data_IF_211743165456
#
_entry.id   IF_211743165456
#
_cell.length_a   1.000
_cell.length_b   1.000
_cell.length_c   1.000
_cell.angle_alpha   90.00
_cell.angle_beta   90.00
_cell.angle_gamma   90.00
#
_symmetry.space_group_name_H-M   'P 1'
#
loop_
_entity.id
_entity.type
_entity.pdbx_description
1 polymer ?
#
# COMPACT_ATOMS: atom_id res chain seq x y z
N UNK A 1 -8.78 -13.45 -13.75
CA UNK A 1 -9.72 -12.86 -13.37
C UNK A 1 -8.91 -11.47 -14.26
N UNK A 2 -9.82 -10.67 -14.75
CA UNK A 2 -9.94 -9.11 -15.35
C UNK A 2 -9.67 -8.13 -14.44
N UNK A 3 -9.28 -6.82 -15.05
CA UNK A 3 -8.74 -5.91 -13.70
C UNK A 3 -10.04 -5.09 -13.29
N UNK A 4 -11.02 -4.70 -14.10
CA UNK A 4 -12.43 -4.95 -13.65
C UNK A 4 -13.16 -5.71 -13.03
N UNK A 5 -13.07 -7.22 -12.78
CA UNK A 5 -13.52 -8.17 -11.91
C UNK A 5 -12.89 -8.18 -10.48
N UNK A 6 -11.89 -7.71 -10.64
CA UNK A 6 -10.72 -7.70 -9.27
C UNK A 6 -11.20 -6.68 -8.87
N UNK A 7 -11.13 -4.99 -9.18
CA UNK A 7 -12.09 -4.18 -8.76
C UNK A 7 -13.34 -3.98 -8.02
N UNK A 8 -13.85 -4.97 -8.90
CA UNK A 8 -15.72 -5.31 -8.33
C UNK A 8 -15.73 -6.19 -7.17
N UNK A 9 -14.68 -7.08 -7.02
CA UNK A 9 -14.69 -7.82 -6.48
C UNK A 9 -14.47 -7.16 -5.25
N UNK A 10 -13.26 -6.43 -5.22
CA UNK A 10 -12.68 -5.64 -4.07
C UNK A 10 -14.08 -4.37 -3.15
N UNK A 11 -14.22 -3.92 -4.35
CA UNK A 11 -15.86 -2.68 -4.18
C UNK A 11 -16.57 -3.42 -3.52
N UNK A 12 -17.26 -4.81 -3.35
CA UNK A 12 -18.03 -5.69 -2.82
C UNK A 12 -17.42 -5.92 -1.25
N UNK A 13 -16.32 -6.18 -1.37
CA UNK A 13 -15.89 -6.43 0.09
C UNK A 13 -15.47 -5.54 1.46
N UNK A 14 -15.90 -4.15 0.19
CA UNK A 14 -15.64 -2.91 1.05
C UNK A 14 -17.42 -2.64 1.16
N UNK A 15 -18.44 -3.14 1.63
CA UNK A 15 -19.82 -3.02 1.07
C UNK A 15 -20.18 -2.19 0.18
N UNK A 16 -19.77 -1.86 -1.04
CA UNK A 16 -20.09 -0.92 -2.46
C UNK A 16 -21.12 -2.24 -2.92
N UNK A 17 -22.04 -1.37 -3.33
CA UNK A 17 -22.95 -1.71 -4.42
C UNK A 17 -22.49 -1.71 -6.06
N UNK A 18 -21.52 -2.26 -6.40
CA UNK A 18 -20.96 -2.99 -7.53
C UNK A 18 -22.15 -2.65 -8.78
N UNK A 19 -23.50 -2.36 -8.48
CA UNK A 19 -24.83 -2.52 -9.30
C UNK A 19 -24.89 -0.79 -9.58
N UNK A 20 -24.79 0.27 -8.72
CA UNK A 20 -24.74 1.43 -8.91
C UNK A 20 -24.30 1.58 -9.98
N UNK A 21 -24.54 2.74 -10.82
CA UNK A 21 -23.87 3.33 -11.53
C UNK A 21 -21.91 3.97 -11.08
N UNK A 22 -22.27 4.32 -10.26
CA UNK A 22 -20.79 5.23 -9.30
C UNK A 22 -20.71 4.68 -8.74
N UNK A 23 -20.64 3.43 -8.80
CA UNK A 23 -19.63 2.26 -7.94
C UNK A 23 -17.85 2.45 -8.20
N UNK A 24 -17.73 2.49 -9.22
CA UNK A 24 -15.89 2.92 -9.46
C UNK A 24 -16.15 4.29 -8.78
N UNK A 25 -16.53 5.31 -9.23
CA UNK A 25 -16.24 6.39 -8.16
C UNK A 25 -16.20 6.39 -6.47
N UNK A 26 -16.77 5.77 -6.23
CA UNK A 26 -17.44 5.75 -4.84
C UNK A 26 -16.05 4.95 -4.21
N UNK A 27 -15.80 3.64 -4.75
CA UNK A 27 -14.90 3.04 -4.29
C UNK A 27 -12.92 3.00 -4.76
N UNK A 28 -12.83 4.23 -5.97
CA UNK A 28 -11.91 5.09 -6.05
C UNK A 28 -11.77 6.10 -4.80
N UNK A 29 -12.64 7.01 -4.63
CA UNK A 29 -12.81 7.46 -3.34
C UNK A 29 -11.96 6.82 -2.31
N UNK A 30 -13.28 6.04 -2.11
CA UNK A 30 -12.83 5.43 -0.56
C UNK A 30 -11.07 4.67 -0.60
N UNK A 31 -10.35 4.57 -1.72
CA UNK A 31 -9.48 3.72 -1.75
C UNK A 31 -8.12 4.64 -1.71
N UNK A 32 -8.25 5.85 -2.36
CA UNK A 32 -7.93 7.00 -2.55
C UNK A 32 -7.81 7.57 -0.85
N UNK A 33 -8.90 7.83 -0.66
CA UNK A 33 -8.44 9.04 0.85
C UNK A 33 -7.80 7.39 2.31
N UNK A 34 -7.52 6.07 1.82
CA UNK A 34 -7.46 5.57 2.19
C UNK A 34 -5.56 5.69 2.36
N UNK A 35 -5.28 6.14 0.86
CA UNK A 35 -3.69 5.91 0.58
C UNK A 35 -3.63 7.13 0.87
N UNK A 36 -4.43 8.42 1.27
CA UNK A 36 -4.13 9.64 1.79
C UNK A 36 -3.29 9.16 4.14
N UNK A 37 -4.60 8.55 4.23
CA UNK A 37 -3.95 8.62 5.54
C UNK A 37 -3.10 7.87 5.71
N UNK A 38 -2.93 6.73 4.91
CA UNK A 38 -1.77 5.77 5.01
C UNK A 38 -0.12 6.69 4.84
N UNK A 39 -0.37 7.58 3.87
CA UNK A 39 0.90 8.54 3.63
C UNK A 39 1.11 9.64 4.48
N UNK A 40 -0.23 10.08 5.39
CA UNK A 40 0.49 11.09 6.16
C UNK A 40 0.71 9.95 7.46
N UNK A 41 0.64 9.02 7.97
CA UNK A 41 1.43 8.11 9.10
C UNK A 41 2.21 7.76 8.21
N UNK A 42 2.73 7.27 6.99
CA UNK A 42 4.45 7.22 6.25
C UNK A 42 4.63 7.40 4.80
N UNK A 43 5.21 8.40 4.77
CA UNK A 43 5.46 9.11 3.53
C UNK A 43 6.02 8.41 2.68
N UNK A 44 4.96 7.58 2.49
CA UNK A 44 5.14 6.47 1.26
C UNK A 44 5.51 6.77 -0.11
N UNK A 45 6.39 7.36 -1.05
CA UNK A 45 6.57 7.83 -2.27
C UNK A 45 5.36 7.12 -3.31
N UNK A 46 5.08 5.63 -3.13
CA UNK A 46 3.98 5.01 -3.90
C UNK A 46 2.94 5.51 -3.91
N UNK A 47 2.18 5.78 -2.73
CA UNK A 47 1.10 5.90 -2.66
C UNK A 47 0.32 7.31 -3.10
N UNK A 48 1.33 8.40 -3.39
CA UNK A 48 0.80 9.23 -4.54
C UNK A 48 0.97 8.99 -5.69
N UNK A 49 1.31 7.83 -6.15
CA UNK A 49 1.67 7.58 -7.77
C UNK A 49 0.65 6.60 -7.78
N UNK A 50 -0.13 5.83 -6.92
CA UNK A 50 -0.88 5.21 -7.27
C UNK A 50 -2.63 5.47 -7.23
N UNK A 51 -2.49 6.67 -5.83
CA UNK A 51 -3.46 7.45 -6.06
C UNK A 51 -4.06 8.11 -7.02
N UNK A 52 -2.64 8.36 -7.83
CA UNK A 52 -2.92 8.99 -8.60
C UNK A 52 -3.82 8.22 -9.91
N UNK A 53 -3.03 7.41 -10.29
CA UNK A 53 -4.34 5.89 -11.10
C UNK A 53 -5.05 5.43 -10.90
N UNK A 54 -5.52 5.53 -9.46
CA UNK A 54 -6.91 5.47 -8.85
C UNK A 54 -7.83 6.31 -8.75
N UNK A 55 -7.65 7.04 -8.98
CA UNK A 55 -8.38 8.88 -9.46
C UNK A 55 -8.59 8.85 -10.84
N UNK A 56 -7.90 8.68 -11.63
CA UNK A 56 -8.16 8.54 -12.78
C UNK A 56 -8.85 7.62 -13.59
N UNK A 57 -8.49 6.45 -13.17
CA UNK A 57 -9.15 5.17 -13.60
C UNK A 57 -10.55 5.13 -12.83
N UNK A 58 -10.81 5.91 -11.70
CA UNK A 58 -12.21 6.17 -10.93
C UNK A 58 -13.25 7.20 -11.82
N UNK A 59 -11.86 8.02 -12.65
CA UNK A 59 -12.40 9.22 -12.68
C UNK A 59 -13.13 9.89 -11.74
N UNK A 60 -12.16 10.30 -10.85
CA UNK A 60 -12.54 11.47 -9.87
C UNK A 60 -12.10 12.56 -9.59
N UNK A 61 -11.67 12.84 -9.16
CA UNK A 61 -11.30 14.34 -8.79
C UNK A 61 -9.53 14.24 -8.10
N UNK A 62 -8.39 14.54 -8.97
CA UNK A 62 -7.03 14.16 -8.14
C UNK A 62 -7.39 15.00 -6.66
N UNK A 63 -6.95 14.59 -5.62
CA UNK A 63 -6.61 14.70 -3.78
C UNK A 63 -5.99 15.99 -4.00
N UNK A 64 -6.23 17.35 -3.33
CA UNK A 64 -4.98 17.97 -3.38
C UNK A 64 -3.33 17.06 -2.82
N UNK A 65 -3.75 16.70 -1.74
CA UNK A 65 -2.05 15.68 -0.81
C UNK A 65 -1.75 14.96 -2.66
N UNK A 66 -2.08 14.24 -3.17
CA UNK A 66 -1.25 13.82 -4.09
C UNK A 66 -0.96 15.22 -5.47
N UNK A 67 -1.28 15.82 -5.75
CA UNK A 67 -1.38 17.47 -6.41
C UNK A 67 0.27 18.06 -6.10
N UNK A 68 -0.28 17.75 -4.47
CA UNK A 68 1.21 18.94 -3.93
C UNK A 68 2.09 17.76 -3.37
N UNK A 69 2.11 16.44 -3.55
CA UNK A 69 3.29 15.73 -3.83
C UNK A 69 4.18 15.95 -5.32
N UNK A 70 3.22 15.85 -6.29
CA UNK A 70 3.99 16.23 -7.57
C UNK A 70 4.42 17.56 -7.75
N UNK A 71 3.39 18.73 -7.12
CA UNK A 71 4.53 19.81 -7.42
C UNK A 71 5.70 20.16 -6.84
N UNK A 72 5.65 19.49 -4.95
CA UNK A 72 6.99 19.23 -4.72
C UNK A 72 7.94 18.71 -5.36
N UNK A 73 7.48 17.61 -6.07
CA UNK A 73 8.60 17.28 -6.90
C UNK A 73 8.97 17.34 -8.25
N UNK A 74 8.07 18.19 -8.96
CA UNK A 74 8.26 18.86 -10.10
C UNK A 74 9.24 20.25 -9.99
N UNK A 75 8.86 21.02 -8.47
CA UNK A 75 9.79 21.71 -8.49
C UNK A 75 11.53 21.31 -8.17
N UNK A 76 11.49 20.25 -7.52
CA UNK A 76 13.17 19.93 -6.97
C UNK A 76 13.60 19.76 -8.32
N UNK A 77 12.78 19.07 -9.25
CA UNK A 77 13.62 18.41 -10.79
C UNK A 77 13.85 19.81 -11.60
N UNK A 78 13.06 20.42 -11.57
CA UNK A 78 13.28 22.11 -12.29
C UNK A 78 14.49 22.47 -11.68
N UNK A 79 14.72 22.86 -10.17
CA UNK A 79 16.11 22.94 -9.44
C UNK A 79 17.34 22.19 -10.50
N UNK A 80 16.78 21.08 -9.85
CA UNK A 80 18.29 19.82 -10.81
C UNK A 80 18.23 20.24 -11.92
N UNK A 81 17.69 20.96 -12.81
CA UNK A 81 17.68 21.03 -14.31
C UNK A 81 18.67 22.49 -14.53
N UNK A 82 17.75 23.37 -14.01
CA UNK A 82 18.53 24.32 -13.73
C UNK A 82 20.20 24.45 -13.55
N UNK A 83 20.43 24.03 -12.51
CA UNK A 83 21.58 23.87 -12.40
C UNK A 83 22.53 23.61 -13.34
N UNK A 84 22.16 22.82 -13.96
CA UNK A 84 22.78 22.50 -15.27
C UNK A 84 24.14 20.94 -14.55
N UNK A 85 23.94 20.44 -13.67
CA UNK A 85 25.34 19.92 -12.54
C UNK A 85 25.30 18.55 -12.70
N UNK A 86 24.63 17.67 -13.47
CA UNK A 86 24.66 16.23 -13.44
C UNK A 86 24.87 15.70 -14.84
N UNK A 87 25.42 15.48 -15.99
CA UNK A 87 25.31 14.65 -17.44
C UNK A 87 25.81 13.20 -16.24
N UNK A 88 25.06 12.20 -16.66
CA UNK A 88 25.55 10.89 -16.81
C UNK A 88 24.44 10.00 -16.03
N UNK A 89 25.37 8.85 -15.08
CA UNK A 89 24.35 7.64 -14.04
C UNK A 89 24.04 8.12 -12.82
N UNK A 90 24.63 9.70 -12.60
CA UNK A 90 24.31 10.81 -10.86
C UNK A 90 23.22 11.42 -11.69
N UNK A 91 22.50 11.46 -12.21
CA UNK A 91 21.10 12.14 -12.95
C UNK A 91 20.19 11.17 -12.86
N UNK A 92 20.32 10.29 -13.02
CA UNK A 92 19.11 9.18 -12.83
C UNK A 92 18.91 8.54 -11.55
N UNK A 93 19.99 8.89 -10.82
CA UNK A 93 20.02 8.36 -9.26
C UNK A 93 19.29 9.43 -8.57
N UNK A 94 19.67 11.39 -9.08
CA UNK A 94 19.07 12.59 -8.37
C UNK A 94 17.53 12.47 -8.51
N UNK A 95 17.19 12.10 -10.29
CA UNK A 95 16.08 11.79 -10.62
C UNK A 95 14.99 11.19 -9.59
N UNK A 96 15.72 9.95 -9.22
CA UNK A 96 14.79 8.80 -8.86
C UNK A 96 14.78 9.11 -6.89
N UNK A 97 15.71 9.79 -6.53
CA UNK A 97 15.75 10.60 -4.96
C UNK A 97 14.57 11.31 -5.22
N UNK A 98 14.44 12.33 -6.15
CA UNK A 98 13.66 13.43 -6.15
C UNK A 98 12.49 12.83 -6.25
N UNK A 99 12.17 11.91 -7.46
CA UNK A 99 10.33 10.71 -6.82
C UNK A 99 10.67 9.90 -5.82
N UNK A 100 11.47 10.40 -5.23
CA UNK A 100 11.08 9.50 -3.68
C UNK A 100 11.48 8.40 -4.30
N UNK A 101 11.76 7.21 -4.94
CA UNK A 101 12.50 6.06 -5.43
C UNK A 101 13.84 6.02 -4.99
N UNK A 102 14.46 6.87 -4.66
CA UNK A 102 16.35 6.68 -4.48
C UNK A 102 16.25 6.03 -3.37
N UNK A 103 17.52 5.30 -3.03
CA UNK A 103 18.14 4.97 -1.70
C UNK A 103 17.88 5.85 -0.74
N UNK A 104 18.18 5.78 0.38
CA UNK A 104 18.87 6.30 1.66
C UNK A 104 20.02 6.17 2.34
N UNK A 105 20.81 6.32 0.98
CA UNK A 105 22.14 6.22 1.24
C UNK A 105 22.90 4.92 0.63
N UNK A 106 24.52 4.48 0.41
CA UNK A 106 24.71 3.20 -0.06
C UNK A 106 24.43 2.17 0.80
N UNK A 107 23.72 1.52 0.10
CA UNK A 107 23.35 0.37 0.60
C UNK A 107 21.97 0.19 1.01
N UNK A 108 21.17 1.66 0.90
CA UNK A 108 19.73 1.48 1.49
C UNK A 108 18.61 0.72 0.49
N UNK A 109 17.92 0.20 1.01
CA UNK A 109 16.62 -0.88 0.64
C UNK A 109 15.92 0.49 -0.68
N UNK A 110 15.29 0.43 -1.55
CA UNK A 110 14.84 1.21 -2.17
C UNK A 110 13.01 1.45 -1.79
N UNK A 111 12.41 2.59 -1.98
CA UNK A 111 11.68 2.99 -0.78
C UNK A 111 9.81 2.15 -1.69
N UNK A 112 10.49 1.49 -2.98
CA UNK A 112 9.80 0.72 -3.77
C UNK A 112 9.65 -0.84 -2.86
N UNK A 113 10.77 -1.52 -2.54
CA UNK A 113 11.17 -1.80 -1.98
C UNK A 113 11.11 -2.15 -0.60
N UNK A 114 10.77 -1.22 0.22
CA UNK A 114 10.01 -1.04 1.53
C UNK A 114 8.59 -1.20 1.61
N UNK A 115 7.66 -0.42 0.98
CA UNK A 115 6.42 -0.73 0.35
C UNK A 115 6.49 -2.50 0.24
N UNK A 116 6.66 -3.02 -0.10
CA UNK A 116 6.98 -4.41 -0.97
C UNK A 116 6.76 -5.14 0.61
N UNK A 117 7.80 -4.77 1.13
CA UNK A 117 8.03 -5.56 2.40
C UNK A 117 6.97 -5.44 3.55
N UNK A 118 6.31 -3.57 3.55
CA UNK A 118 5.33 -3.61 4.20
C UNK A 118 4.01 -4.28 4.13
N UNK A 119 3.92 -4.43 2.92
CA UNK A 119 2.69 -5.06 2.24
C UNK A 119 2.60 -6.58 2.54
N UNK A 120 3.66 -6.75 2.29
CA UNK A 120 4.07 -8.23 2.99
C UNK A 120 4.12 -8.48 4.34
N UNK A 121 4.17 -7.98 5.39
CA UNK A 121 4.12 -7.89 6.62
C UNK A 121 2.74 -7.45 7.12
N UNK A 122 1.85 -6.70 6.59
CA UNK A 122 0.80 -6.59 6.91
C UNK A 122 -0.47 -7.95 6.49
N UNK A 123 -0.02 -8.51 5.15
CA UNK A 123 -0.67 -10.05 4.76
C UNK A 123 0.31 -10.90 5.85
N UNK A 124 1.67 -10.95 6.14
CA UNK A 124 1.63 -12.06 7.11
C UNK A 124 0.79 -11.65 8.36
N UNK A 125 0.63 -10.73 9.20
CA UNK A 125 0.10 -10.21 10.20
C UNK A 125 -1.66 -11.06 10.15
N UNK A 126 -2.15 -10.70 9.16
CA UNK A 126 -3.60 -10.85 8.81
C UNK A 126 -3.64 -12.30 9.23
N UNK A 127 -2.71 -13.06 8.29
CA UNK A 127 -2.72 -14.60 8.16
C UNK A 127 -2.44 -15.38 9.59
N UNK A 128 -1.31 -14.37 10.33
CA UNK A 128 -1.67 -14.81 11.92
C UNK A 128 -2.94 -14.75 12.67
N UNK A 129 -4.13 -13.98 12.52
CA UNK A 129 -4.69 -13.50 12.78
C UNK A 129 -5.51 -14.72 12.49
N UNK A 130 -5.59 -14.72 11.17
CA UNK A 130 -6.51 -16.20 10.87
C UNK A 130 -6.32 -17.61 10.80
N UNK A 131 -4.95 -18.05 11.10
CA UNK A 131 -4.34 -19.45 11.61
C UNK A 131 -4.82 -18.95 13.26
N UNK A 132 -4.32 -17.90 13.84
CA UNK A 132 -4.86 -18.18 15.49
C UNK A 132 -6.16 -18.35 15.76
N UNK A 133 -7.23 -18.00 14.75
CA UNK A 133 -8.52 -18.72 14.91
C UNK A 133 -9.02 -20.29 14.92
N UNK A 134 -8.32 -20.66 13.78
CA UNK A 134 -7.91 -22.20 13.39
C UNK A 134 -7.43 -23.08 14.31
N UNK A 135 -6.75 -22.80 14.86
CA UNK A 135 -5.48 -23.77 15.48
C UNK A 135 -5.63 -22.95 17.30
N UNK A 136 -6.44 -22.08 17.83
CA UNK A 136 -6.64 -21.77 18.74
C UNK A 136 -5.28 -20.87 19.99
N UNK A 137 -4.03 -21.31 18.97
CA UNK A 137 -2.71 -21.09 19.45
C UNK A 137 -1.71 -19.99 18.47
N UNK A 138 -1.96 -18.69 19.30
CA UNK A 138 -0.87 -17.82 18.62
C UNK A 138 0.56 -18.29 17.94
N UNK A 139 1.19 -18.90 19.23
CA UNK A 139 2.31 -20.02 18.81
C UNK A 139 2.49 -20.41 17.69
N UNK A 140 1.56 -21.55 17.66
CA UNK A 140 1.43 -22.39 16.67
C UNK A 140 1.01 -21.85 15.21
N UNK A 141 0.00 -20.25 15.17
CA UNK A 141 -0.03 -20.04 14.02
C UNK A 141 1.13 -19.25 13.61
N UNK A 142 2.32 -18.32 14.60
CA UNK A 142 3.59 -18.01 13.89
C UNK A 142 4.07 -19.18 13.20
N UNK A 143 4.81 -20.26 13.83
CA UNK A 143 5.09 -21.33 12.81
C UNK A 143 4.73 -21.69 11.70
N UNK A 144 3.42 -21.61 11.27
CA UNK A 144 2.51 -22.19 10.40
C UNK A 144 3.03 -20.60 9.55
N UNK A 145 2.53 -19.68 10.15
CA UNK A 145 2.81 -18.80 8.51
C UNK A 145 4.00 -17.79 8.02
N UNK A 146 5.20 -18.53 9.27
CA UNK A 146 6.82 -18.46 8.91
C UNK A 146 6.92 -19.78 7.78
N UNK A 147 6.27 -20.61 7.90
CA UNK A 147 6.03 -22.36 7.12
C UNK A 147 5.80 -21.46 5.86
N UNK A 148 4.93 -21.02 5.93
CA UNK A 148 3.94 -20.27 4.13
C UNK A 148 5.18 -19.11 3.62
N UNK A 149 5.39 -18.68 4.21
CA UNK A 149 5.90 -17.58 3.62
C UNK A 149 7.68 -18.01 3.58
N UNK A 150 7.93 -18.84 4.26
CA UNK A 150 9.40 -19.02 3.82
C UNK A 150 10.26 -18.16 4.85
N UNK A 151 9.73 -17.42 5.76
CA UNK A 151 10.55 -16.66 6.52
C UNK A 151 10.74 -17.33 8.43
N UNK A 152 11.56 -16.66 9.38
CA UNK A 152 11.80 -17.24 10.90
C UNK A 152 10.63 -16.43 11.35
N UNK A 153 10.14 -17.32 12.59
CA UNK A 153 9.15 -16.87 13.21
C UNK A 153 9.33 -15.59 14.08
N UNK A 154 10.30 -14.81 14.24
CA UNK A 154 10.66 -13.71 14.52
C UNK A 154 10.35 -12.14 13.49
N UNK A 155 10.25 -13.21 12.48
CA UNK A 155 10.43 -11.87 11.41
C UNK A 155 8.70 -11.75 11.49
N UNK A 156 7.70 -13.00 11.45
CA UNK A 156 6.48 -13.25 11.71
C UNK A 156 5.97 -12.00 12.65
N UNK A 157 6.44 -12.75 13.50
CA UNK A 157 6.58 -11.92 14.92
C UNK A 157 6.23 -10.03 15.13
N UNK A 158 7.17 -9.94 14.49
CA UNK A 158 7.77 -8.84 14.41
C UNK A 158 6.40 -7.92 13.66
N UNK A 159 6.19 -8.29 12.42
CA UNK A 159 5.29 -8.08 11.46
C UNK A 159 3.97 -8.54 11.92
N UNK A 160 3.66 -9.00 12.68
CA UNK A 160 2.20 -8.76 13.56
C UNK A 160 2.36 -7.99 14.38
N UNK A 161 2.95 -7.97 15.72
CA UNK A 161 3.28 -6.67 16.45
C UNK A 161 3.17 -5.79 16.04
N UNK A 162 3.80 -5.16 15.10
CA UNK A 162 3.96 -4.08 13.98
C UNK A 162 2.25 -3.48 13.42
N UNK A 163 1.95 -4.58 12.86
CA UNK A 163 0.15 -4.62 12.15
C UNK A 163 -0.88 -4.93 12.55
N UNK A 164 -1.14 -5.04 13.74
CA UNK A 164 -1.85 -6.06 14.70
C UNK A 164 -3.06 -4.97 14.23
N UNK A 165 -3.51 -3.90 14.90
CA UNK A 165 -4.56 -3.48 14.55
C UNK A 165 -4.50 -2.98 13.39
N UNK A 166 -4.41 -2.94 12.06
CA UNK A 166 -4.25 -3.43 10.52
C UNK A 166 -5.12 -4.37 10.68
N UNK A 167 -4.15 -6.10 10.69
CA UNK A 167 -4.83 -7.31 10.64
C UNK A 167 -6.10 -7.31 11.12
N UNK A 168 -6.43 -7.27 12.51
CA UNK A 168 -7.57 -7.43 13.25
C UNK A 168 -8.62 -6.80 12.74
N UNK A 169 -8.47 -4.99 12.08
CA UNK A 169 -9.63 -4.70 11.52
C UNK A 169 -10.02 -5.03 9.78
N UNK A 170 -9.46 -5.32 9.44
CA UNK A 170 -9.58 -6.25 8.15
C UNK A 170 -10.44 -7.43 8.28
N UNK A 171 -10.20 -8.26 9.07
CA UNK A 171 -10.06 -9.93 9.02
C UNK A 171 -12.21 -9.38 9.79
N UNK A 172 -11.89 -8.33 10.88
CA UNK A 172 -13.23 -8.29 11.11
C UNK A 172 -14.54 -7.42 10.07
N UNK A 173 -13.45 -6.26 9.42
CA UNK A 173 -14.42 -6.04 7.93
C UNK A 173 -14.99 -7.08 7.24
N UNK A 174 -14.20 -8.26 6.95
CA UNK A 174 -14.25 -9.60 5.85
C UNK A 174 -15.38 -10.23 6.84
N UNK A 175 -15.58 -10.48 7.83
CA UNK A 175 -16.27 -11.15 8.49
C UNK A 175 -17.84 -10.48 8.57
N UNK A 176 -17.43 -9.36 8.76
CA UNK A 176 -19.45 -8.13 8.69
C UNK A 176 -19.82 -8.61 6.84
N UNK A 177 -18.93 -8.26 6.12
CA UNK A 177 -19.26 -8.34 4.93
C UNK A 177 -19.49 -9.82 4.05
N UNK A 178 -19.30 -10.65 4.79
CA UNK A 178 -19.67 -12.03 4.21
C UNK A 178 -21.20 -12.70 4.74
N UNK A 179 -21.87 -12.46 3.66
CA UNK A 179 -23.38 -12.81 3.88
C UNK A 179 -23.35 -14.35 5.04
N UNK A 180 -23.61 -14.33 6.04
CA UNK A 180 -24.14 -15.70 6.52
C UNK A 180 -24.73 -16.43 5.82
N UNK A 181 -23.98 -17.42 4.94
CA UNK A 181 -24.85 -18.75 4.41
C UNK A 181 -25.04 -19.42 5.53
#
# INVERSE_FOLDING_TARGET
MTFEEAWKFEAAQHGIDITASDWRATFATLVVDRMGASFEDESNPILPWQALRVAIDGAIDIPEWVLMYFHGRAKHLNDLLARGDRRGRREAEAVGKILGFGAMGKGGTSVARQTLNGDRNVIMAVHVVAETAICGSRTTAFGTVAERFAVSEDTVERAFHTHRQKAESRINNLLKSSPHQ
#
